data_IF_550827342131
#
_entry.id   IF_550827342131
#
_cell.length_a   1.000
_cell.length_b   1.000
_cell.length_c   1.000
_cell.angle_alpha   90.00
_cell.angle_beta   90.00
_cell.angle_gamma   90.00
#
_symmetry.space_group_name_H-M   'P 1'
#
loop_
_entity.id
_entity.type
_entity.pdbx_description
1 polymer ?
2 non-polymer ?
3 water ?
#
# COMPACT_ATOMS: atom_id res chain seq x y z
N UNK A 1 14.45 -4.32 7.53
CA UNK A 1 13.04 -4.00 7.70
C UNK A 1 12.70 -3.19 8.90
N UNK A 2 13.56 -3.13 9.92
CA UNK A 2 13.23 -2.53 11.19
C UNK A 2 12.85 -1.07 11.14
N UNK A 3 13.38 -0.32 10.16
CA UNK A 3 13.11 1.15 10.18
C UNK A 3 11.73 1.45 9.65
N UNK A 4 11.07 0.46 9.07
CA UNK A 4 9.68 0.69 8.59
C UNK A 4 8.65 0.42 9.70
N UNK A 5 9.05 -0.24 10.78
CA UNK A 5 8.10 -0.66 11.82
C UNK A 5 7.54 0.53 12.56
N UNK A 6 6.23 0.52 12.85
CA UNK A 6 5.61 1.54 13.62
C UNK A 6 4.25 1.97 13.07
N UNK A 7 3.77 3.11 13.53
CA UNK A 7 2.45 3.62 13.14
C UNK A 7 2.68 4.94 12.38
N UNK A 8 2.06 5.00 11.21
CA UNK A 8 2.32 6.08 10.23
C UNK A 8 0.98 6.73 9.85
N UNK A 9 0.92 8.04 9.73
CA UNK A 9 -0.32 8.71 9.29
C UNK A 9 -0.13 9.47 8.00
N UNK A 10 -1.16 9.44 7.15
CA UNK A 10 -1.00 10.09 5.85
C UNK A 10 -1.00 11.61 6.00
N UNK A 11 -0.03 12.26 5.34
CA UNK A 11 0.01 13.73 5.45
C UNK A 11 -0.05 14.37 4.06
N UNK A 12 0.12 13.64 2.98
CA UNK A 12 0.00 14.23 1.61
C UNK A 12 -0.32 13.12 0.62
N UNK A 13 -0.97 13.50 -0.48
CA UNK A 13 -1.28 12.53 -1.52
C UNK A 13 -1.30 13.23 -2.88
N UNK A 14 -0.70 12.67 -3.88
CA UNK A 14 -0.73 13.14 -5.26
C UNK A 14 -1.16 12.05 -6.22
N UNK A 15 -2.18 12.38 -7.00
CA UNK A 15 -2.64 11.60 -8.11
C UNK A 15 -3.31 10.28 -7.68
N UNK A 16 -3.89 10.22 -6.48
CA UNK A 16 -4.54 8.95 -6.05
C UNK A 16 -5.76 8.71 -6.91
N UNK A 17 -6.41 9.79 -7.37
CA UNK A 17 -7.59 9.56 -8.25
C UNK A 17 -7.24 8.89 -9.54
N UNK A 18 -6.15 9.29 -10.20
CA UNK A 18 -5.72 8.68 -11.43
C UNK A 18 -5.45 7.18 -11.24
N UNK A 19 -4.76 6.87 -10.13
CA UNK A 19 -4.46 5.50 -9.79
C UNK A 19 -5.71 4.66 -9.61
N UNK A 20 -6.66 5.11 -8.83
CA UNK A 20 -7.93 4.42 -8.64
C UNK A 20 -8.69 4.28 -9.95
N UNK A 21 -8.71 5.37 -10.78
CA UNK A 21 -9.41 5.27 -12.06
C UNK A 21 -8.83 4.13 -12.89
N UNK A 22 -7.52 4.02 -12.91
CA UNK A 22 -6.83 3.07 -13.78
C UNK A 22 -7.21 1.62 -13.35
N UNK A 23 -7.48 1.42 -12.08
CA UNK A 23 -7.86 0.11 -11.57
C UNK A 23 -9.33 -0.18 -11.77
N UNK A 24 -10.09 0.86 -12.09
CA UNK A 24 -11.53 0.67 -12.32
C UNK A 24 -12.39 0.92 -11.14
N UNK A 25 -11.90 1.65 -10.14
CA UNK A 25 -12.67 1.99 -8.99
C UNK A 25 -13.71 3.06 -9.31
N UNK A 26 -14.95 2.85 -8.91
CA UNK A 26 -16.05 3.68 -9.36
C UNK A 26 -16.04 5.04 -8.69
N UNK A 27 -16.75 6.02 -9.29
CA UNK A 27 -16.69 7.38 -8.87
C UNK A 27 -17.05 7.61 -7.44
N UNK A 28 -18.02 6.86 -6.93
CA UNK A 28 -18.50 7.13 -5.58
C UNK A 28 -17.47 6.75 -4.53
N UNK A 29 -16.76 5.65 -4.77
CA UNK A 29 -15.71 5.23 -3.83
C UNK A 29 -14.48 6.11 -3.95
N UNK A 30 -14.18 6.56 -5.17
CA UNK A 30 -13.12 7.55 -5.34
C UNK A 30 -13.38 8.79 -4.53
N UNK A 31 -14.62 9.26 -4.47
CA UNK A 31 -14.95 10.48 -3.70
C UNK A 31 -14.52 10.36 -2.24
N UNK A 32 -15.00 9.27 -1.61
CA UNK A 32 -14.76 9.09 -0.19
C UNK A 32 -13.27 8.85 0.07
N UNK A 33 -12.65 8.14 -0.87
CA UNK A 33 -11.23 7.82 -0.70
C UNK A 33 -10.36 9.05 -0.76
N UNK A 34 -10.77 10.07 -1.47
CA UNK A 34 -9.95 11.26 -1.67
C UNK A 34 -9.95 12.12 -0.41
N UNK A 35 -10.82 11.84 0.50
CA UNK A 35 -11.01 12.57 1.74
C UNK A 35 -10.57 11.78 2.96
N UNK A 36 -10.13 10.54 2.75
CA UNK A 36 -9.72 9.68 3.85
C UNK A 36 -8.22 9.78 4.12
N UNK A 37 -7.83 9.82 5.39
CA UNK A 37 -6.44 9.83 5.79
C UNK A 37 -6.10 8.61 6.64
N UNK A 38 -5.64 7.57 5.99
CA UNK A 38 -5.42 6.31 6.71
C UNK A 38 -4.28 6.36 7.71
N UNK A 39 -4.32 5.42 8.63
CA UNK A 39 -3.20 5.06 9.50
C UNK A 39 -2.69 3.68 9.06
N UNK A 40 -1.38 3.60 8.88
CA UNK A 40 -0.74 2.34 8.48
C UNK A 40 0.13 1.87 9.66
N UNK A 41 -0.09 0.61 10.06
CA UNK A 41 0.70 0.01 11.13
C UNK A 41 1.47 -1.17 10.58
N UNK A 42 2.78 -1.15 10.80
CA UNK A 42 3.66 -2.19 10.37
C UNK A 42 4.37 -2.83 11.56
N UNK A 43 4.16 -4.16 11.70
CA UNK A 43 4.72 -4.85 12.90
C UNK A 43 5.37 -6.17 12.41
N UNK A 44 6.28 -6.68 13.24
CA UNK A 44 6.98 -7.92 12.89
C UNK A 44 6.93 -8.89 14.08
N UNK A 45 6.82 -10.15 13.80
CA UNK A 45 6.96 -11.21 14.85
C UNK A 45 7.81 -12.30 14.24
N UNK A 46 9.13 -12.28 14.54
CA UNK A 46 9.99 -13.22 13.79
C UNK A 46 10.07 -12.81 12.34
N UNK A 47 9.87 -13.76 11.43
CA UNK A 47 9.93 -13.49 10.01
C UNK A 47 8.56 -13.18 9.45
N UNK A 48 7.55 -13.00 10.27
CA UNK A 48 6.21 -12.65 9.73
C UNK A 48 5.95 -11.16 9.92
N UNK A 49 5.66 -10.46 8.85
CA UNK A 49 5.29 -9.04 8.91
C UNK A 49 3.74 -8.95 8.84
N UNK A 50 3.18 -7.99 9.51
CA UNK A 50 1.73 -7.68 9.42
C UNK A 50 1.59 -6.19 9.12
N UNK A 51 0.81 -5.94 8.10
CA UNK A 51 0.60 -4.54 7.66
C UNK A 51 -0.90 -4.27 7.76
N UNK A 52 -1.30 -3.35 8.64
CA UNK A 52 -2.65 -2.94 8.84
C UNK A 52 -2.84 -1.51 8.23
N UNK A 53 -3.94 -1.35 7.54
CA UNK A 53 -4.36 -0.01 7.04
C UNK A 53 -5.77 0.28 7.56
N UNK A 54 -5.89 1.25 8.47
CA UNK A 54 -7.08 1.66 9.14
C UNK A 54 -7.57 3.04 8.65
N UNK A 55 -8.89 3.11 8.45
CA UNK A 55 -9.50 4.43 8.19
C UNK A 55 -10.98 4.36 8.58
N UNK A 56 -11.65 5.51 8.41
CA UNK A 56 -13.09 5.51 8.66
C UNK A 56 -13.87 4.81 7.57
N UNK A 57 -13.28 4.59 6.41
CA UNK A 57 -13.96 4.04 5.26
C UNK A 57 -13.83 2.52 5.20
N UNK A 58 -12.62 2.03 5.16
CA UNK A 58 -12.38 0.59 5.01
C UNK A 58 -11.09 0.29 5.84
N UNK A 59 -10.93 -0.94 6.18
CA UNK A 59 -9.73 -1.40 6.91
C UNK A 59 -9.22 -2.68 6.21
N UNK A 60 -7.93 -2.82 6.18
CA UNK A 60 -7.29 -4.00 5.64
C UNK A 60 -6.20 -4.51 6.59
N UNK A 61 -5.92 -5.79 6.50
CA UNK A 61 -4.81 -6.40 7.25
C UNK A 61 -4.27 -7.57 6.43
N UNK A 62 -2.95 -7.59 6.23
CA UNK A 62 -2.31 -8.78 5.61
C UNK A 62 -1.09 -9.17 6.48
N UNK A 63 -0.81 -10.44 6.53
CA UNK A 63 0.39 -10.98 7.12
C UNK A 63 1.18 -11.79 6.08
N UNK A 64 2.50 -11.66 6.05
CA UNK A 64 3.27 -12.36 5.00
C UNK A 64 4.69 -12.54 5.47
N UNK A 65 5.39 -13.42 4.80
CA UNK A 65 6.85 -13.52 4.92
C UNK A 65 7.43 -12.90 3.62
N UNK A 66 8.58 -12.24 3.76
CA UNK A 66 9.28 -11.68 2.62
C UNK A 66 9.65 -12.77 1.67
N UNK A 67 9.35 -12.56 0.38
CA UNK A 67 9.83 -13.48 -0.63
C UNK A 67 8.95 -14.66 -0.90
N UNK A 68 7.83 -14.78 -0.23
CA UNK A 68 6.91 -15.88 -0.32
C UNK A 68 5.53 -15.36 -0.80
N UNK A 69 5.08 -15.90 -1.92
CA UNK A 69 3.79 -15.50 -2.53
C UNK A 69 2.63 -15.79 -1.59
N UNK A 70 1.63 -14.92 -1.54
CA UNK A 70 0.42 -15.06 -0.78
C UNK A 70 -0.81 -14.54 -1.55
N UNK A 71 -1.97 -15.10 -1.24
CA UNK A 71 -3.23 -14.57 -1.70
C UNK A 71 -3.67 -13.36 -0.90
N UNK A 72 -4.15 -12.32 -1.61
CA UNK A 72 -4.60 -11.10 -0.98
C UNK A 72 -5.91 -10.65 -1.67
N UNK A 73 -6.79 -10.15 -0.79
CA UNK A 73 -7.99 -9.46 -1.29
C UNK A 73 -7.87 -7.98 -0.96
N UNK A 74 -7.81 -7.16 -2.01
CA UNK A 74 -7.49 -5.75 -1.79
C UNK A 74 -8.71 -4.94 -1.38
N UNK A 75 -8.47 -3.68 -1.01
CA UNK A 75 -9.53 -2.80 -0.55
C UNK A 75 -10.64 -2.62 -1.56
N UNK A 76 -10.30 -2.71 -2.84
CA UNK A 76 -11.23 -2.53 -3.94
C UNK A 76 -11.75 -3.88 -4.46
N UNK A 77 -11.52 -4.94 -3.67
CA UNK A 77 -12.08 -6.23 -3.93
C UNK A 77 -11.48 -6.94 -5.13
N UNK A 78 -10.17 -6.72 -5.39
CA UNK A 78 -9.46 -7.57 -6.35
C UNK A 78 -8.89 -8.78 -5.59
N UNK A 79 -8.88 -9.93 -6.20
CA UNK A 79 -8.21 -11.11 -5.59
C UNK A 79 -6.91 -11.31 -6.41
N UNK A 80 -5.81 -11.09 -5.73
CA UNK A 80 -4.54 -11.05 -6.42
C UNK A 80 -3.52 -12.00 -5.76
N UNK A 81 -2.46 -12.29 -6.47
CA UNK A 81 -1.28 -12.98 -6.01
C UNK A 81 -0.17 -11.94 -5.72
N UNK A 82 0.27 -11.98 -4.48
CA UNK A 82 1.18 -10.95 -4.00
C UNK A 82 2.52 -11.52 -3.52
N UNK A 83 3.52 -10.66 -3.65
CA UNK A 83 4.83 -10.97 -3.06
C UNK A 83 5.45 -9.66 -2.60
N UNK A 84 6.05 -9.69 -1.42
CA UNK A 84 6.75 -8.51 -0.88
C UNK A 84 8.20 -8.85 -0.67
N UNK A 85 9.07 -7.92 -1.12
CA UNK A 85 10.51 -8.15 -0.98
C UNK A 85 11.21 -6.86 -0.59
N UNK A 86 12.45 -6.97 -0.18
CA UNK A 86 13.29 -5.76 0.12
C UNK A 86 14.29 -5.64 -1.03
N UNK A 87 14.34 -4.46 -1.63
CA UNK A 87 15.07 -4.19 -2.84
C UNK A 87 15.69 -2.80 -2.70
N UNK A 88 17.02 -2.80 -2.56
CA UNK A 88 17.70 -1.51 -2.42
C UNK A 88 17.21 -0.73 -1.25
N UNK A 89 16.78 -1.43 -0.18
CA UNK A 89 16.32 -0.80 0.99
C UNK A 89 14.85 -0.36 0.95
N UNK A 90 14.18 -0.63 -0.11
CA UNK A 90 12.76 -0.31 -0.30
C UNK A 90 11.93 -1.58 -0.05
N UNK A 91 10.74 -1.38 0.47
CA UNK A 91 9.81 -2.53 0.58
C UNK A 91 8.90 -2.54 -0.69
N UNK A 92 9.05 -3.57 -1.48
CA UNK A 92 8.39 -3.66 -2.75
C UNK A 92 7.28 -4.72 -2.72
N UNK A 93 6.08 -4.31 -2.96
CA UNK A 93 4.90 -5.20 -2.95
C UNK A 93 4.38 -5.25 -4.40
N UNK A 94 4.39 -6.47 -4.99
CA UNK A 94 3.92 -6.66 -6.36
C UNK A 94 2.59 -7.45 -6.30
N UNK A 95 1.53 -6.98 -6.92
CA UNK A 95 0.27 -7.68 -7.00
C UNK A 95 -0.02 -8.10 -8.45
N UNK A 96 -0.42 -9.32 -8.66
CA UNK A 96 -0.71 -9.79 -10.02
C UNK A 96 -2.12 -10.39 -10.07
N UNK A 97 -2.85 -10.08 -11.15
CA UNK A 97 -4.18 -10.69 -11.35
C UNK A 97 -4.54 -10.50 -12.79
N UNK A 98 -5.16 -11.52 -13.39
CA UNK A 98 -5.70 -11.34 -14.74
C UNK A 98 -4.67 -10.84 -15.69
N UNK A 99 -3.41 -11.23 -15.50
CA UNK A 99 -2.44 -10.79 -16.49
C UNK A 99 -1.99 -9.38 -16.28
N UNK A 100 -2.52 -8.71 -15.29
CA UNK A 100 -2.11 -7.32 -15.00
C UNK A 100 -1.19 -7.30 -13.74
N UNK A 101 -0.62 -6.15 -13.49
CA UNK A 101 0.22 -6.05 -12.27
C UNK A 101 0.23 -4.59 -11.79
N UNK A 102 0.31 -4.41 -10.48
CA UNK A 102 0.53 -3.12 -9.87
C UNK A 102 1.61 -3.20 -8.80
N UNK A 103 2.40 -2.17 -8.59
CA UNK A 103 3.43 -2.18 -7.55
C UNK A 103 3.13 -1.08 -6.51
N UNK A 104 3.40 -1.41 -5.28
CA UNK A 104 3.28 -0.51 -4.13
C UNK A 104 4.68 -0.50 -3.48
N UNK A 105 5.39 0.59 -3.66
CA UNK A 105 6.81 0.65 -3.19
C UNK A 105 6.89 1.61 -2.03
N UNK A 106 7.53 1.21 -0.93
CA UNK A 106 7.67 2.08 0.23
C UNK A 106 9.16 2.35 0.47
N UNK A 107 9.50 3.62 0.65
CA UNK A 107 10.90 3.95 0.92
C UNK A 107 10.97 4.99 2.00
N UNK A 108 12.02 5.00 2.78
CA UNK A 108 12.15 6.00 3.87
C UNK A 108 13.09 7.11 3.35
N UNK A 109 12.56 8.32 3.43
CA UNK A 109 13.34 9.48 2.96
C UNK A 109 13.20 10.57 4.01
N UNK A 110 14.34 10.95 4.61
CA UNK A 110 14.29 12.03 5.61
C UNK A 110 13.29 11.70 6.68
N UNK A 111 13.19 10.39 7.04
CA UNK A 111 12.37 10.06 8.20
C UNK A 111 10.90 9.93 7.89
N UNK A 112 10.51 10.24 6.66
CA UNK A 112 9.14 10.02 6.21
C UNK A 112 9.04 8.74 5.37
N UNK A 113 7.83 8.20 5.30
CA UNK A 113 7.64 6.95 4.52
C UNK A 113 6.93 7.35 3.23
N UNK A 114 7.54 7.12 2.10
CA UNK A 114 6.94 7.50 0.81
C UNK A 114 6.39 6.25 0.14
N UNK A 115 5.10 6.26 -0.12
CA UNK A 115 4.45 5.12 -0.84
C UNK A 115 4.19 5.55 -2.29
N UNK A 116 4.75 4.83 -3.23
CA UNK A 116 4.51 5.04 -4.65
C UNK A 116 3.73 3.83 -5.23
N UNK A 117 2.60 4.19 -5.87
CA UNK A 117 1.67 3.19 -6.44
C UNK A 117 1.66 3.42 -7.99
N UNK A 118 1.91 2.34 -8.72
CA UNK A 118 1.95 2.43 -10.18
C UNK A 118 1.04 1.34 -10.78
N UNK A 119 0.19 1.78 -11.70
CA UNK A 119 -0.57 0.84 -12.53
C UNK A 119 -0.73 1.48 -13.91
N UNK A 120 -0.34 0.74 -14.95
CA UNK A 120 -0.45 1.36 -16.27
C UNK A 120 0.42 2.58 -16.37
N UNK A 121 -0.12 3.71 -16.80
CA UNK A 121 0.63 4.94 -16.81
C UNK A 121 0.43 5.78 -15.59
N UNK A 122 -0.41 5.37 -14.67
CA UNK A 122 -0.73 6.22 -13.51
C UNK A 122 0.28 5.96 -12.40
N UNK A 123 0.79 7.03 -11.81
CA UNK A 123 1.69 7.03 -10.71
C UNK A 123 1.16 7.97 -9.60
N UNK A 124 0.98 7.42 -8.41
CA UNK A 124 0.54 8.12 -7.25
C UNK A 124 1.61 8.10 -6.15
N UNK A 125 1.83 9.22 -5.52
CA UNK A 125 2.77 9.32 -4.40
C UNK A 125 2.02 9.73 -3.14
N UNK A 126 2.17 8.95 -2.09
CA UNK A 126 1.55 9.26 -0.80
C UNK A 126 2.61 9.29 0.29
N UNK A 127 2.56 10.31 1.12
CA UNK A 127 3.53 10.59 2.15
C UNK A 127 2.91 10.38 3.54
N UNK A 128 3.66 9.61 4.33
CA UNK A 128 3.24 9.23 5.68
C UNK A 128 4.30 9.75 6.69
N UNK A 129 3.85 10.24 7.83
CA UNK A 129 4.73 10.66 8.94
C UNK A 129 4.53 9.76 10.15
N UNK A 130 5.59 9.53 10.92
CA UNK A 130 5.55 8.52 11.97
C UNK A 130 4.78 9.09 13.16
N UNK A 131 3.81 8.36 13.63
CA UNK A 131 3.04 8.76 14.85
C UNK A 131 3.75 8.09 16.04
X LIG B 1 -3.59 3.43 0.13
X LIG B 1 -2.61 3.68 1.18
X LIG B 1 -2.19 2.68 1.74
X LIG B 1 -3.60 2.07 -0.53
X LIG B 1 -4.47 1.84 -1.68
X LIG B 1 -4.46 0.47 -2.25
X LIG B 1 -5.75 0.05 -2.94
X LIG B 1 -6.15 0.83 -4.13
X LIG B 1 -7.70 0.88 -4.27
X LIG B 1 -8.34 1.76 -3.30
X LIG B 1 -9.77 1.75 -3.23
X LIG B 1 -10.30 2.55 -2.09
X LIG B 1 -9.44 2.54 -0.87
X LIG B 1 -9.63 3.71 0.02
X LIG B 1 -8.66 3.82 1.14
X LIG B 1 -8.51 2.59 1.95
X LIG B 1 -7.62 2.78 3.17
X LIG B 1 -7.75 1.56 4.06
X LIG B 1 -8.00 0.34 3.23
X LIG B 1 -2.42 4.86 1.42
#
# INVERSE_FOLDING_TARGET
>A
VDAFLGTWKLVDSKNFDDYMKSLGVGFATRQVASMTKPTTIIEKNGDILTLKTHSTFKNTEISFKLGVEFDETTADDRKVKSIVTLDGGKLVHLQKWDGQETTLVRELIDGKLILTLTHGTAVCTRTYEKEA
>B hetero
1 ELA CA C O C3 C4 C5 C6 C7 C8 C9 C10 C11 C12 C13 C14 C15 C16 C17 C18 OXT
#
